data_IF_950617570998
#
_entry.id   IF_950617570998
#
_cell.length_a   1.000
_cell.length_b   1.000
_cell.length_c   1.000
_cell.angle_alpha   90.00
_cell.angle_beta   90.00
_cell.angle_gamma   90.00
#
_symmetry.space_group_name_H-M   'P 1'
#
loop_
_entity.id
_entity.type
_entity.pdbx_description
1 polymer ?
#
# COMPACT_ATOMS: atom_id res chain seq x y z
N UNK A 1 -6.55 -9.77 3.25
CA UNK A 1 -5.03 -9.64 2.89
C UNK A 1 -3.87 -9.26 3.82
N UNK A 2 -2.69 -9.60 3.87
CA UNK A 2 -1.93 -9.61 4.87
C UNK A 2 -0.93 -8.90 4.08
N UNK A 3 -0.31 -7.75 4.86
CA UNK A 3 1.24 -6.60 4.56
C UNK A 3 1.66 -6.15 5.51
N UNK A 4 3.19 -6.50 4.97
CA UNK A 4 4.09 -5.47 6.19
C UNK A 4 4.14 -4.44 5.58
N UNK A 5 4.30 -3.41 6.85
CA UNK A 5 4.44 -2.23 6.54
C UNK A 5 5.84 -1.96 7.61
N UNK A 6 6.55 -1.13 6.90
CA UNK A 6 8.03 -0.56 7.83
C UNK A 6 8.09 0.57 7.95
N UNK A 7 8.23 1.76 9.11
CA UNK A 7 8.42 3.30 8.77
C UNK A 7 9.67 3.31 9.53
N UNK A 8 10.06 4.79 9.52
CA UNK A 8 11.53 5.14 10.02
C UNK A 8 10.59 5.70 11.20
N UNK A 9 10.92 5.25 12.30
CA UNK A 9 10.74 4.79 13.80
C UNK A 9 10.36 6.84 14.20
N UNK A 10 11.77 7.47 13.58
CA UNK A 10 12.33 8.27 14.66
C UNK A 10 12.01 9.58 13.86
N UNK A 11 11.52 10.74 13.62
CA UNK A 11 12.32 11.68 12.55
C UNK A 11 12.52 13.01 13.29
N UNK A 12 12.79 13.82 12.50
CA UNK A 12 12.44 15.46 13.09
C UNK A 12 11.35 16.42 12.60
N UNK A 13 10.67 17.10 13.13
CA UNK A 13 9.43 17.72 12.48
C UNK A 13 10.30 18.51 10.96
N UNK A 14 9.52 17.90 10.05
CA UNK A 14 9.90 19.00 8.68
C UNK A 14 10.97 18.03 8.09
N UNK A 15 11.37 16.26 8.19
CA UNK A 15 12.25 15.71 7.72
C UNK A 15 11.39 14.42 6.60
N UNK A 16 11.89 14.11 5.83
CA UNK A 16 10.84 13.22 5.12
C UNK A 16 11.02 12.06 5.87
N UNK A 17 9.91 11.24 5.87
CA UNK A 17 9.99 9.55 6.57
C UNK A 17 9.52 8.43 5.91
N UNK A 18 10.86 7.77 5.24
CA UNK A 18 10.23 6.74 4.62
C UNK A 18 9.01 5.95 4.76
N UNK A 19 8.62 5.50 4.19
CA UNK A 19 7.06 4.48 3.95
C UNK A 19 7.71 3.56 2.67
N UNK A 20 7.58 2.31 3.55
CA UNK A 20 7.62 1.00 2.61
C UNK A 20 6.60 0.01 3.14
N UNK A 21 5.93 -0.64 2.18
CA UNK A 21 4.62 -1.70 2.43
C UNK A 21 5.00 -2.78 1.11
N UNK A 22 4.82 -4.27 1.69
CA UNK A 22 4.79 -5.37 0.89
C UNK A 22 3.45 -5.91 0.90
N UNK A 23 2.52 -5.78 0.00
CA UNK A 23 0.98 -6.42 0.16
C UNK A 23 0.99 -7.80 -0.44
N UNK A 24 0.21 -9.18 0.50
CA UNK A 24 0.43 -10.10 -0.05
C UNK A 24 -0.55 -10.39 -1.08
N UNK A 25 -0.86 -10.34 -2.23
CA UNK A 25 -1.29 -10.21 -3.44
C UNK A 25 -1.17 -10.32 -4.84
N UNK A 26 -1.90 -11.92 -5.29
CA UNK A 26 -1.54 -12.33 -6.62
C UNK A 26 -1.58 -11.41 -7.64
N UNK A 27 -2.25 -10.14 -7.81
CA UNK A 27 -2.33 -9.18 -8.59
C UNK A 27 -2.63 -9.41 -10.29
N UNK A 28 -3.85 -10.73 -10.16
CA UNK A 28 -3.75 -11.54 -11.80
C UNK A 28 -4.22 -10.64 -12.67
N UNK A 29 -3.44 -10.42 -14.06
CA UNK A 29 -3.67 -9.73 -14.43
C UNK A 29 -4.73 -9.91 -15.87
N UNK A 30 -5.00 -10.90 -15.78
CA UNK A 30 -6.15 -11.41 -16.44
C UNK A 30 -5.81 -11.57 -17.98
N UNK A 31 -4.56 -12.07 -18.04
CA UNK A 31 -3.64 -12.45 -19.31
C UNK A 31 -3.58 -14.10 -19.07
N UNK A 32 -3.56 -14.49 -17.97
CA UNK A 32 -3.21 -16.12 -18.02
C UNK A 32 -4.17 -16.85 -18.17
N UNK A 33 -4.10 -18.14 -19.04
CA UNK A 33 -5.18 -19.08 -19.10
C UNK A 33 -4.88 -19.76 -18.37
N UNK A 34 -5.98 -20.84 -17.48
CA UNK A 34 -6.28 -22.20 -17.07
C UNK A 34 -5.88 -23.60 -17.87
N UNK A 35 -5.85 -24.75 -16.90
CA UNK A 35 -5.20 -25.58 -17.52
C UNK A 35 -6.46 -25.84 -18.48
N UNK A 36 -7.17 -25.51 -18.53
CA UNK A 36 -8.48 -25.79 -19.70
C UNK A 36 -9.12 -24.79 -21.07
N UNK A 37 -7.46 -23.91 -21.05
CA UNK A 37 -7.86 -22.89 -22.18
C UNK A 37 -8.51 -21.68 -21.58
N UNK A 38 -9.07 -21.74 -20.83
CA UNK A 38 -10.08 -20.14 -20.18
C UNK A 38 -9.37 -19.28 -19.89
N UNK A 39 -9.92 -17.90 -20.04
CA UNK A 39 -8.94 -16.81 -19.44
C UNK A 39 -8.60 -16.81 -18.01
N UNK A 40 -8.17 -16.50 -17.28
CA UNK A 40 -8.50 -16.07 -15.45
C UNK A 40 -8.74 -14.81 -15.84
N UNK A 41 -10.03 -14.39 -14.88
CA UNK A 41 -10.26 -13.38 -14.53
C UNK A 41 -8.96 -12.18 -13.63
N UNK A 42 -9.54 -11.64 -14.33
CA UNK A 42 -8.48 -10.41 -13.37
C UNK A 42 -8.91 -9.82 -12.38
N UNK A 43 -8.17 -10.07 -11.60
CA UNK A 43 -7.85 -9.42 -9.72
C UNK A 43 -6.92 -8.55 -9.59
N UNK A 44 -6.70 -7.42 -9.65
CA UNK A 44 -5.76 -6.58 -8.90
C UNK A 44 -6.09 -5.61 -7.87
N UNK A 45 -5.12 -5.34 -6.80
CA UNK A 45 -5.47 -4.06 -6.06
C UNK A 45 -5.43 -2.74 -7.32
N UNK A 46 -6.75 -2.10 -6.96
CA UNK A 46 -7.07 -1.04 -8.04
C UNK A 46 -6.71 0.68 -7.43
N UNK A 47 -6.98 0.80 -6.36
CA UNK A 47 -6.70 1.46 -5.44
C UNK A 47 -5.62 1.48 -3.95
N UNK A 48 -5.35 2.52 -3.71
CA UNK A 48 -4.14 2.24 -2.30
C UNK A 48 -4.22 3.46 -1.97
N UNK A 49 -4.12 3.86 -0.77
CA UNK A 49 -4.32 5.16 0.37
C UNK A 49 -3.36 5.24 1.61
N UNK A 50 -2.71 5.92 1.92
CA UNK A 50 -1.97 6.20 2.76
C UNK A 50 -2.51 7.38 3.51
N UNK A 51 -3.01 7.69 5.05
CA UNK A 51 -3.08 8.43 5.99
C UNK A 51 -2.34 8.45 7.05
N UNK A 52 -1.97 9.68 7.12
CA UNK A 52 -1.32 10.34 8.12
C UNK A 52 -2.02 11.09 8.98
N UNK A 53 -2.39 11.20 9.97
CA UNK A 53 -3.02 11.64 11.44
C UNK A 53 -4.48 12.14 10.91
N UNK A 54 -5.03 11.12 9.92
CA UNK A 54 -6.13 11.69 9.45
C UNK A 54 -6.48 12.21 8.09
N UNK A 55 -4.90 12.37 7.57
CA UNK A 55 -5.21 13.04 6.21
C UNK A 55 -4.78 12.17 5.11
N UNK A 56 -4.90 11.91 4.06
CA UNK A 56 -4.56 11.54 2.73
C UNK A 56 -3.09 12.19 2.61
N UNK A 57 -2.14 11.45 2.33
CA UNK A 57 -0.91 11.74 2.04
C UNK A 57 -0.10 11.33 0.88
N UNK A 58 -0.76 10.21 0.29
CA UNK A 58 -0.02 9.70 -0.79
C UNK A 58 -1.52 8.67 -1.37
N UNK A 59 -2.25 8.57 -2.47
CA UNK A 59 -2.73 7.75 -2.98
C UNK A 59 -2.49 6.82 -4.64
N UNK A 60 -2.75 5.77 -5.22
CA UNK A 60 -2.09 5.69 -5.98
C UNK A 60 -3.15 4.21 -6.85
N UNK A 61 -3.45 5.14 -7.93
CA UNK A 61 -4.30 3.83 -8.72
C UNK A 61 -3.19 3.15 -9.05
N UNK A 62 -3.70 1.24 -9.41
CA UNK A 62 -2.97 0.16 -9.37
C UNK A 62 -3.71 -0.62 -10.34
N UNK A 63 -3.02 -0.91 -11.42
CA UNK A 63 -3.39 -1.69 -12.13
C UNK A 63 -2.50 -3.54 -12.93
N UNK A 64 -2.81 -3.80 -13.90
CA UNK A 64 -2.15 -5.52 -14.64
C UNK A 64 -0.73 -4.90 -14.54
N UNK A 65 -0.31 -3.64 -14.83
CA UNK A 65 1.66 -3.40 -14.67
C UNK A 65 1.88 -3.34 -13.55
N UNK A 66 1.51 -3.65 -12.47
CA UNK A 66 2.02 -4.15 -10.92
C UNK A 66 2.17 -5.30 -11.12
N UNK A 67 3.29 -5.96 -10.30
CA UNK A 67 3.76 -7.34 -10.17
C UNK A 67 2.99 -7.89 -8.77
N UNK A 68 3.15 -9.09 -9.06
CA UNK A 68 2.40 -9.98 -7.60
C UNK A 68 3.13 -9.41 -6.66
N UNK A 69 2.44 -9.23 -5.00
CA UNK A 69 3.11 -8.83 -4.04
C UNK A 69 3.50 -7.63 -4.13
N UNK A 70 2.71 -6.63 -4.85
CA UNK A 70 3.20 -5.19 -4.57
C UNK A 70 4.22 -4.91 -3.37
N UNK A 71 5.04 -4.09 -4.32
CA UNK A 71 5.92 -3.09 -3.28
C UNK A 71 6.14 -1.65 -3.60
N UNK A 72 5.43 -0.76 -2.34
CA UNK A 72 5.41 0.55 -2.77
C UNK A 72 6.19 1.11 -2.22
N UNK A 73 7.25 2.24 -2.17
CA UNK A 73 8.08 3.32 -1.56
C UNK A 73 7.74 4.66 -1.60
N UNK A 74 7.12 4.95 -0.68
CA UNK A 74 7.13 6.78 -1.02
C UNK A 74 8.18 7.19 0.28
N UNK A 75 7.35 8.64 0.51
CA UNK A 75 8.58 9.24 1.52
C UNK A 75 6.76 10.40 2.14
N UNK A 76 6.72 10.89 3.30
CA UNK A 76 5.66 11.35 3.70
C UNK A 76 6.69 12.84 5.02
N UNK A 77 5.86 13.84 4.77
CA UNK A 77 6.59 14.78 5.42
C UNK A 77 6.14 14.87 7.36
N UNK A 78 6.96 14.54 8.37
CA UNK A 78 6.89 14.20 9.50
C UNK A 78 6.46 15.17 10.31
N UNK A 79 5.47 15.61 10.42
CA UNK A 79 4.53 16.78 10.72
C UNK A 79 4.55 16.59 12.40
N UNK A 80 3.47 15.13 13.02
CA UNK A 80 3.49 14.67 14.27
C UNK A 80 3.63 13.13 14.54
N UNK A 81 3.76 12.58 15.73
CA UNK A 81 4.00 12.03 16.17
C UNK A 81 2.14 11.32 15.80
N UNK A 82 2.34 9.61 15.74
CA UNK A 82 0.96 9.01 15.23
C UNK A 82 1.66 7.95 14.17
N UNK A 83 0.13 7.53 14.09
CA UNK A 83 0.42 6.73 12.98
C UNK A 83 0.40 7.12 11.40
N UNK A 84 0.71 5.82 10.86
CA UNK A 84 0.61 6.05 9.23
C UNK A 84 -0.40 4.81 9.17
N UNK A 85 -0.69 5.54 8.16
CA UNK A 85 -2.17 4.25 7.86
C UNK A 85 -2.57 3.82 6.14
N UNK A 86 -2.21 2.68 5.91
CA UNK A 86 -2.22 2.57 4.30
C UNK A 86 -3.55 1.56 4.51
N UNK A 87 -4.42 1.93 3.63
CA UNK A 87 -5.74 0.62 2.81
C UNK A 87 -5.39 0.42 1.73
N UNK A 88 -6.16 -0.09 1.38
CA UNK A 88 -6.31 -0.83 -0.12
C UNK A 88 -7.48 -1.57 -0.73
N UNK A 89 -8.14 -2.02 -1.97
CA UNK A 89 -9.02 -2.51 -1.90
C UNK A 89 -8.65 -3.28 -3.65
N UNK A 90 -9.54 -4.30 -3.80
CA UNK A 90 -9.05 -4.93 -5.23
C UNK A 90 -10.17 -5.28 -5.86
N UNK A 91 -10.04 -5.43 -7.01
CA UNK A 91 -11.46 -5.61 -7.83
C UNK A 91 -12.78 -6.39 -7.88
N UNK A 92 -12.34 -7.57 -5.87
CA UNK A 92 -13.57 -8.20 -6.27
C UNK A 92 -13.79 -7.57 -4.55
N UNK A 93 -13.80 -6.08 -4.15
CA UNK A 93 -13.84 -5.17 -3.37
C UNK A 93 -13.51 -6.13 -1.90
N UNK A 94 -12.55 -7.11 -2.09
CA UNK A 94 -11.57 -7.53 -1.19
C UNK A 94 -10.57 -5.63 -0.25
N UNK A 95 -11.01 -5.85 0.99
CA UNK A 95 -9.78 -4.61 1.76
C UNK A 95 -8.46 -5.21 2.19
N UNK A 96 -7.61 -4.54 2.31
CA UNK A 96 -6.21 -5.10 3.48
C UNK A 96 -6.08 -3.17 4.20
N UNK A 97 -5.72 -3.19 5.17
CA UNK A 97 -5.42 -2.46 6.29
C UNK A 97 -3.86 -2.99 6.66
N UNK A 98 -2.74 -1.79 6.82
CA UNK A 98 -1.81 -1.66 7.33
C UNK A 98 -1.58 -0.29 8.65
N UNK A 99 -1.24 -0.73 9.51
CA UNK A 99 -0.10 0.67 10.44
C UNK A 99 0.75 0.47 10.84
N UNK A 100 1.61 1.66 10.83
CA UNK A 100 3.02 1.76 11.32
C UNK A 100 3.09 2.89 12.31
N UNK A 101 3.76 3.19 13.60
CA UNK A 101 3.60 4.62 14.23
C UNK A 101 5.15 5.21 13.83
N UNK A 102 5.30 6.20 13.42
CA UNK A 102 6.10 7.56 13.47
C UNK A 102 6.28 8.16 14.89
N UNK A 103 7.21 8.65 15.50
CA UNK A 103 7.82 9.57 16.64
C UNK A 103 8.37 10.69 15.91
N UNK A 104 7.65 11.62 16.06
CA UNK A 104 8.47 13.34 15.35
C UNK A 104 8.85 13.86 16.61
N UNK A 105 10.53 13.84 16.58
CA UNK A 105 10.53 15.22 17.61
C UNK A 105 10.77 16.23 17.29
N UNK A 106 10.27 17.38 17.74
CA UNK A 106 10.19 18.77 17.30
C UNK A 106 10.51 19.89 18.61
#
# INVERSE_FOLDING_TARGET
>A
MTARIEVQREARRGEPVGVRIVIQHPMETGFRYDALGRQTPRNVIHRFECRYGGVEVFCASMGAGIAANPYLRFFVRAERSGDIECRWVDQENATGYASARVTVSG
#
